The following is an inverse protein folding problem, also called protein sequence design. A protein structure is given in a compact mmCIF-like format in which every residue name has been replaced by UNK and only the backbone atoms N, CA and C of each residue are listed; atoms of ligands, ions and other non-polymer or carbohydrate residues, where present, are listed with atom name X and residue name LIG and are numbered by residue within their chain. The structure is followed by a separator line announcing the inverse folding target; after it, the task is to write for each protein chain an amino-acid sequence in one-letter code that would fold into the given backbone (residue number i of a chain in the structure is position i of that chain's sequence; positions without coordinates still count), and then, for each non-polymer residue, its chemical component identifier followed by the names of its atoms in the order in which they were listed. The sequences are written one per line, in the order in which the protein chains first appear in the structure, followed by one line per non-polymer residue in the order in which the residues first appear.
data_IF_372642885356
#
_entry.id   IF_372642885356
#
_cell.length_a   1.000
_cell.length_b   1.000
_cell.length_c   1.000
_cell.angle_alpha   90.00
_cell.angle_beta   90.00
_cell.angle_gamma   90.00
#
_symmetry.space_group_name_H-M   'P 1'
#
loop_
_entity.id
_entity.type
_entity.pdbx_description
1 polymer ?
#
# COMPACT_ATOMS: atom_id res chain seq x y z
N UNK A 1 -8.39 -21.29 -11.75
CA UNK A 1 -7.96 -20.15 -11.67
C UNK A 1 -8.39 -19.36 -10.43
N UNK A 2 -7.64 -18.55 -9.87
CA UNK A 2 -8.96 -17.60 -8.44
C UNK A 2 -9.20 -16.11 -9.69
N UNK A 3 -10.28 -15.65 -9.36
CA UNK A 3 -10.91 -14.47 -10.31
C UNK A 3 -10.28 -13.73 -8.81
N UNK A 4 -9.89 -12.13 -9.61
CA UNK A 4 -9.84 -11.14 -8.66
C UNK A 4 -11.25 -10.83 -7.33
N UNK A 5 -12.12 -11.79 -7.28
CA UNK A 5 -12.69 -11.23 -6.39
C UNK A 5 -12.37 -12.12 -4.77
N UNK A 6 -11.61 -13.35 -5.02
CA UNK A 6 -10.63 -13.73 -3.93
C UNK A 6 -9.65 -13.24 -3.81
N UNK A 7 -8.87 -12.52 -4.18
CA UNK A 7 -7.97 -12.07 -3.95
C UNK A 7 -7.86 -10.85 -3.08
N UNK A 8 -6.89 -11.08 -2.32
CA UNK A 8 -6.48 -9.96 -1.14
C UNK A 8 -4.82 -9.40 -1.45
N UNK A 9 -4.45 -8.49 -1.83
CA UNK A 9 -3.15 -7.87 -1.64
C UNK A 9 -3.11 -7.27 -0.10
N UNK A 10 -1.73 -8.04 0.40
CA UNK A 10 -1.74 -7.60 1.94
C UNK A 10 0.53 -7.55 1.58
N UNK A 11 0.60 -6.22 2.67
CA UNK A 11 1.99 -6.09 2.49
C UNK A 11 2.68 -6.74 3.38
N UNK A 12 1.87 -7.28 4.14
CA UNK A 12 3.11 -8.19 5.11
C UNK A 12 4.31 -7.42 5.56
N UNK A 13 3.98 -6.10 5.41
CA UNK A 13 5.18 -4.94 5.70
C UNK A 13 5.59 -5.07 7.40
N UNK A 14 6.97 -5.26 7.32
CA UNK A 14 7.85 -4.25 8.80
C UNK A 14 8.09 -2.91 8.96
N UNK A 15 8.51 -2.52 10.09
CA UNK A 15 8.08 -1.20 10.89
C UNK A 15 9.32 -0.33 9.96
N UNK A 16 9.66 -0.78 9.29
CA UNK A 16 11.20 -0.08 8.30
C UNK A 16 10.93 -0.06 6.92
N UNK A 17 9.62 -0.65 6.48
CA UNK A 17 9.00 -0.28 5.44
C UNK A 17 8.55 0.80 5.17
N UNK A 18 8.69 1.71 3.76
CA UNK A 18 8.66 3.06 3.39
C UNK A 18 10.01 3.64 3.73
N UNK A 19 10.83 3.47 5.07
CA UNK A 19 12.10 4.06 5.06
C UNK A 19 13.64 3.89 4.18
N UNK A 20 14.10 4.53 4.82
CA UNK A 20 15.75 4.50 3.97
C UNK A 20 16.71 3.91 4.73
N UNK A 21 16.17 3.20 5.89
CA UNK A 21 17.05 2.20 6.74
C UNK A 21 17.29 0.76 6.07
N UNK A 22 18.98 0.58 6.37
CA UNK A 22 19.45 -0.75 6.09
C UNK A 22 19.41 -1.21 6.54
N UNK A 23 19.14 -1.65 8.03
CA UNK A 23 19.02 -2.58 9.02
C UNK A 23 17.96 -2.11 10.18
N UNK A 24 17.32 -3.82 10.50
CA UNK A 24 16.06 -3.20 11.28
C UNK A 24 16.07 -4.05 12.50
N UNK A 25 15.19 -4.06 13.31
CA UNK A 25 15.09 -5.22 14.06
C UNK A 25 14.03 -5.67 14.44
N UNK A 26 13.08 -7.10 14.06
CA UNK A 26 11.78 -7.01 13.95
C UNK A 26 11.85 -8.32 15.45
N UNK A 27 10.96 -8.34 15.95
CA UNK A 27 10.92 -9.38 17.12
C UNK A 27 11.84 -9.75 18.07
N UNK A 28 13.12 -8.91 17.92
CA UNK A 28 14.14 -8.76 19.25
C UNK A 28 15.53 -9.55 17.62
N UNK A 29 14.72 -9.83 16.50
CA UNK A 29 15.82 -10.15 15.72
C UNK A 29 16.63 -9.43 14.46
N UNK A 30 17.78 -9.06 14.60
CA UNK A 30 18.62 -8.26 13.41
C UNK A 30 18.46 -8.48 11.93
N UNK A 31 17.77 -7.33 11.27
CA UNK A 31 17.28 -7.67 9.23
C UNK A 31 18.22 -6.57 8.93
N UNK A 32 19.01 -7.31 7.78
CA UNK A 32 19.49 -6.48 6.97
C UNK A 32 18.20 -6.19 5.43
N UNK A 33 18.58 -4.67 5.16
CA UNK A 33 17.93 -4.41 4.42
C UNK A 33 18.27 -3.69 2.87
N UNK A 34 18.53 -4.85 1.64
CA UNK A 34 19.15 -4.53 0.39
C UNK A 34 17.86 -4.85 -0.68
N UNK A 35 18.33 -4.39 -1.55
CA UNK A 35 17.51 -4.08 -2.84
C UNK A 35 15.90 -4.80 -2.93
N UNK A 36 15.56 -3.61 -1.95
CA UNK A 36 13.93 -3.61 -1.15
C UNK A 36 13.90 -5.05 -0.60
N UNK A 37 14.73 -5.81 -0.27
CA UNK A 37 14.16 -7.04 0.49
C UNK A 37 14.90 -7.09 2.13
N UNK A 38 14.05 -7.63 2.72
CA UNK A 38 14.45 -7.35 4.12
C UNK A 38 15.13 -9.27 4.39
N UNK A 39 16.48 -9.65 5.21
CA UNK A 39 16.82 -10.98 5.49
C UNK A 39 17.24 -11.07 7.05
N UNK A 40 17.75 -11.85 7.53
CA UNK A 40 18.44 -12.24 8.25
C UNK A 40 19.66 -11.59 8.14
N UNK A 41 20.70 -11.12 9.27
CA UNK A 41 21.59 -10.54 8.31
C UNK A 41 22.90 -12.00 8.01
N UNK A 42 22.74 -13.39 8.36
CA UNK A 42 23.01 -14.70 7.40
C UNK A 42 21.97 -14.53 6.64
N UNK A 43 22.24 -14.38 5.35
CA UNK A 43 21.11 -13.91 4.24
C UNK A 43 20.24 -15.78 4.16
N UNK A 44 19.73 -16.15 5.12
CA UNK A 44 19.22 -17.59 5.16
C UNK A 44 17.86 -17.60 4.44
N UNK A 45 17.24 -16.97 5.45
CA UNK A 45 15.69 -16.34 5.04
C UNK A 45 14.98 -14.75 5.38
N UNK A 46 14.29 -14.56 4.43
CA UNK A 46 13.53 -13.11 4.40
C UNK A 46 12.92 -13.28 5.88
N UNK A 47 13.07 -12.18 6.61
CA UNK A 47 12.46 -11.47 7.57
C UNK A 47 11.52 -11.30 7.76
N UNK A 48 10.67 -10.68 6.54
CA UNK A 48 9.38 -9.95 6.37
C UNK A 48 9.53 -9.29 4.99
N UNK A 49 8.51 -8.16 4.69
CA UNK A 49 8.47 -7.75 3.57
C UNK A 49 8.57 -6.17 4.11
N UNK A 50 9.16 -5.26 2.95
CA UNK A 50 9.20 -4.10 3.27
C UNK A 50 8.14 -3.22 1.59
N UNK A 51 7.70 -3.99 1.37
CA UNK A 51 6.57 -3.45 0.57
C UNK A 51 5.62 -2.39 0.63
N UNK A 52 5.31 -0.92 0.10
CA UNK A 52 4.16 -0.67 0.47
C UNK A 52 2.84 -0.82 -0.54
N UNK A 53 1.62 -0.57 0.35
CA UNK A 53 0.02 -1.06 -0.93
C UNK A 53 0.64 -0.24 -2.39
N UNK A 54 1.01 1.14 -2.43
CA UNK A 54 1.03 1.74 -3.95
C UNK A 54 1.91 0.44 -4.43
N UNK A 55 2.85 0.11 -4.11
CA UNK A 55 3.96 -0.50 -4.73
C UNK A 55 3.63 -2.07 -5.05
N UNK A 56 2.62 -2.68 -4.46
CA UNK A 56 2.15 -3.90 -4.69
C UNK A 56 0.84 -3.63 -5.55
N UNK A 57 -0.06 -2.49 -6.07
CA UNK A 57 -1.15 -2.27 -6.78
C UNK A 57 0.28 -2.03 -8.18
N UNK A 58 0.99 -1.14 -7.75
CA UNK A 58 1.99 -0.91 -9.36
C UNK A 58 2.37 -2.28 -9.98
N UNK A 59 3.02 -3.30 -9.34
CA UNK A 59 3.41 -4.57 -9.34
C UNK A 59 2.03 -5.77 -10.03
N UNK A 60 1.04 -5.28 -9.50
CA UNK A 60 0.07 -5.88 -10.43
C UNK A 60 -0.64 -5.77 -11.51
N UNK A 61 0.01 -3.78 -11.49
CA UNK A 61 -0.56 -3.68 -12.74
C UNK A 61 0.37 -3.52 -13.85
N UNK A 62 1.92 -3.54 -13.33
CA UNK A 62 2.72 -3.14 -14.42
C UNK A 62 3.92 -4.70 -14.71
N UNK A 63 3.75 -5.45 -13.69
CA UNK A 63 4.50 -6.87 -13.91
C UNK A 63 3.24 -7.73 -13.63
N UNK A 64 2.64 -7.87 -13.58
CA UNK A 64 1.70 -8.97 -13.48
C UNK A 64 0.65 -8.79 -14.64
N UNK A 65 0.45 -7.51 -15.46
CA UNK A 65 -0.90 -7.18 -16.22
C UNK A 65 -1.98 -7.28 -15.94
N UNK A 66 -1.97 -6.89 -14.49
CA UNK A 66 -3.72 -6.90 -13.45
C UNK A 66 -4.56 -5.84 -14.10
N UNK A 67 -5.86 -5.65 -14.17
CA UNK A 67 -6.30 -4.37 -14.55
C UNK A 67 -6.10 -3.66 -13.32
N UNK A 68 -5.95 -2.13 -13.74
CA UNK A 68 -6.18 -1.24 -12.42
C UNK A 68 -6.97 -1.20 -11.50
N UNK A 69 -8.34 -1.29 -12.23
CA UNK A 69 -9.71 -1.46 -11.08
C UNK A 69 -9.58 -3.14 -10.83
N UNK A 70 -9.22 -3.98 -11.17
CA UNK A 70 -9.10 -5.18 -10.47
C UNK A 70 -7.67 -5.38 -9.51
N UNK A 71 -6.50 -4.13 -9.32
CA UNK A 71 -5.69 -4.56 -8.45
C UNK A 71 -6.30 -3.71 -7.17
N UNK A 72 -6.89 -2.32 -7.63
CA UNK A 72 -7.60 -1.53 -6.37
C UNK A 72 -8.85 -1.85 -5.69
N UNK A 73 -9.50 -3.25 -6.56
CA UNK A 73 -10.50 -4.02 -6.15
C UNK A 73 -9.84 -5.19 -4.80
N UNK A 74 -8.60 -5.76 -5.40
CA UNK A 74 -8.07 -6.47 -4.29
C UNK A 74 -7.36 -5.74 -3.04
N UNK A 75 -7.43 -4.71 -3.34
CA UNK A 75 -6.60 -3.81 -1.88
C UNK A 75 -7.77 -3.53 -1.16
N UNK A 76 -8.96 -3.17 -1.67
CA UNK A 76 -9.47 -2.49 -1.00
C UNK A 76 -11.03 -3.57 -0.60
N UNK A 77 -11.69 -3.33 -1.61
CA UNK A 77 -13.22 -3.93 -1.52
C UNK A 77 -13.24 -5.40 -0.85
N UNK A 78 -12.26 -6.42 -1.00
CA UNK A 78 -12.12 -7.65 -1.05
C UNK A 78 -11.83 -7.99 0.56
N UNK A 79 -10.73 -7.46 1.14
CA UNK A 79 -10.67 -7.19 2.72
C UNK A 79 -11.68 -6.37 3.12
N UNK A 80 -12.09 -5.61 2.98
CA UNK A 80 -13.65 -5.37 3.66
C UNK A 80 -14.47 -6.42 3.74
N UNK A 81 -14.70 -7.07 2.26
CA UNK A 81 -15.95 -7.95 2.34
C UNK A 81 -15.08 -9.24 3.30
N UNK A 82 -13.80 -9.75 3.24
CA UNK A 82 -13.67 -10.75 3.69
C UNK A 82 -13.76 -10.33 5.49
N UNK A 83 -13.78 -9.01 5.58
CA UNK A 83 -13.18 -8.82 7.09
C UNK A 83 -14.76 -8.79 7.77
N UNK A 84 -15.73 -8.66 7.22
CA UNK A 84 -17.49 -8.26 7.60
C UNK A 84 -17.57 -6.93 7.58
N UNK A 85 -16.54 -6.24 7.34
CA UNK A 85 -17.23 -4.56 7.18
C UNK A 85 -17.78 -4.33 6.47
N UNK A 86 -18.48 -2.58 6.80
CA UNK A 86 -19.47 -2.17 6.06
C UNK A 86 -19.01 -0.78 5.76
N UNK A 87 -19.20 -0.04 4.67
CA UNK A 87 -18.95 1.64 4.57
C UNK A 87 -17.72 1.59 4.35
N UNK A 88 -17.16 0.83 3.66
CA UNK A 88 -15.55 1.32 3.64
C UNK A 88 -15.33 0.38 1.79
N UNK A 89 -14.36 0.89 1.23
CA UNK A 89 -13.81 0.03 0.55
C UNK A 89 -14.28 -0.01 -1.21
N UNK A 90 -15.66 0.97 -1.55
CA UNK A 90 -16.13 1.72 -2.30
C UNK A 90 -15.88 2.88 -2.30
N UNK A 91 -16.21 3.65 -3.50
CA UNK A 91 -16.43 4.85 -3.68
C UNK A 91 -17.97 5.35 -3.91
N UNK A 92 -18.87 5.22 -2.71
CA UNK A 92 -20.56 5.26 -2.60
C UNK A 92 -21.05 6.04 -1.62
N UNK A 93 -22.02 6.72 -1.50
CA UNK A 93 -22.78 7.40 -0.83
C UNK A 93 -23.15 6.94 0.22
N UNK A 94 -22.82 7.50 1.56
CA UNK A 94 -23.29 6.86 2.66
C UNK A 94 -21.97 6.20 3.04
N UNK A 95 -20.60 5.79 2.48
CA UNK A 95 -19.10 5.31 3.37
C UNK A 95 -18.56 6.60 3.42
N UNK A 96 -17.54 5.84 4.29
CA UNK A 96 -16.43 7.14 4.87
C UNK A 96 -15.97 7.25 3.65
N UNK A 97 -15.25 8.68 3.81
CA UNK A 97 -14.46 9.36 2.90
C UNK A 97 -12.96 9.18 2.86
N UNK A 98 -12.50 7.88 2.79
CA UNK A 98 -11.25 7.20 2.89
C UNK A 98 -11.13 7.27 1.44
N UNK A 99 -10.34 7.71 0.74
CA UNK A 99 -9.56 8.04 -0.28
C UNK A 99 -8.38 8.09 -0.65
N UNK A 100 -7.65 7.84 -1.55
CA UNK A 100 -6.36 7.91 -1.92
C UNK A 100 -6.45 8.76 -3.62
N UNK A 101 -5.69 9.21 -3.92
CA UNK A 101 -5.36 9.76 -4.98
C UNK A 101 -4.07 9.34 -5.19
N UNK A 102 -3.58 8.55 -6.69
CA UNK A 102 -2.52 8.47 -7.00
C UNK A 102 -2.12 8.94 -8.60
N UNK A 103 -1.28 9.24 -9.10
CA UNK A 103 -0.78 8.90 -10.84
C UNK A 103 -0.98 8.00 -11.26
N UNK A 104 -0.38 7.97 -12.85
CA UNK A 104 -0.57 6.78 -13.52
C UNK A 104 0.32 6.03 -13.09
N UNK A 105 1.35 6.34 -12.48
CA UNK A 105 2.51 5.72 -11.95
C UNK A 105 1.98 4.94 -10.29
N UNK A 106 1.29 5.26 -10.20
CA UNK A 106 0.79 4.95 -8.65
C UNK A 106 1.18 5.72 -7.48
N UNK A 107 1.75 7.07 -7.86
CA UNK A 107 2.66 7.70 -6.33
C UNK A 107 1.23 8.52 -5.88
N UNK A 108 1.18 8.64 -4.36
CA UNK A 108 0.32 8.97 -3.83
C UNK A 108 0.63 10.51 -4.21
N UNK A 109 -0.88 11.19 -4.76
CA UNK A 109 -0.68 12.91 -4.76
C UNK A 109 -1.41 13.20 -3.23
N UNK A 110 -2.48 12.65 -2.77
CA UNK A 110 -3.08 12.98 -1.73
C UNK A 110 -3.74 11.84 -1.18
N UNK A 111 -4.16 11.81 0.29
CA UNK A 111 -5.12 10.63 1.07
C UNK A 111 -5.73 11.89 1.71
N UNK A 112 -7.40 11.66 1.14
CA UNK A 112 -8.40 12.26 2.70
C UNK A 112 -8.69 10.74 3.45
N UNK A 113 -9.11 11.40 4.87
CA UNK A 113 -9.43 10.26 5.51
C UNK A 113 -10.48 10.44 6.24
N UNK A 114 -11.62 9.96 6.48
CA UNK A 114 -13.14 10.20 7.22
C UNK A 114 -13.64 11.75 6.45
N UNK A 115 -13.03 12.01 4.89
CA UNK A 115 -13.27 13.59 4.68
C UNK A 115 -12.26 14.20 4.95
N UNK A 116 -10.93 14.25 6.03
CA UNK A 116 -10.14 15.41 5.90
C UNK A 116 -9.15 15.43 5.21
N UNK A 117 -8.71 15.79 4.57
CA UNK A 117 -7.02 15.79 3.64
C UNK A 117 -6.43 15.61 4.83
N UNK A 118 -5.60 14.82 4.49
CA UNK A 118 -4.58 14.43 5.11
C UNK A 118 -3.04 14.43 4.94
N UNK A 119 -2.85 14.15 3.71
CA UNK A 119 -2.00 14.30 3.01
C UNK A 119 -2.71 14.98 1.69
N UNK A 120 -2.04 15.93 0.91
CA UNK A 120 -2.35 16.76 -0.31
C UNK A 120 -0.83 17.42 -1.05
N UNK A 121 -0.02 16.82 -2.26
CA UNK A 121 0.88 17.52 -2.70
C UNK A 121 -0.03 19.05 -3.25
N UNK A 122 -0.88 18.64 -3.60
CA UNK A 122 -2.06 20.28 -4.63
C UNK A 122 -1.84 21.49 -3.21
N UNK A 123 -1.83 20.81 -1.95
CA UNK A 123 -1.81 21.87 -0.84
C UNK A 123 -0.44 22.66 -1.17
N UNK A 124 0.95 22.09 -1.51
CA UNK A 124 2.14 22.46 -1.43
C UNK A 124 1.69 23.80 -2.90
N UNK A 125 1.55 23.40 -3.92
CA UNK A 125 1.23 24.01 -4.97
C UNK A 125 0.95 25.78 -4.44
N UNK A 126 -0.55 25.51 -3.64
CA UNK A 126 -1.42 26.67 -3.15
C UNK A 126 -0.67 27.66 -2.09
N UNK A 127 0.64 27.16 -1.41
CA UNK A 127 1.25 27.58 -0.50
C UNK A 127 2.48 28.18 -0.88
N UNK A 128 2.51 28.07 -2.20
CA UNK A 128 3.45 28.49 -2.76
C UNK A 128 4.97 28.79 -1.82
N UNK A 129 5.94 27.88 -1.74
CA UNK A 129 7.42 28.30 -1.93
C UNK A 129 8.72 27.62 -2.64
N UNK A 130 8.47 28.01 -4.24
CA UNK A 130 9.76 27.30 -4.41
C UNK A 130 10.38 28.82 -5.18
#
# INVERSE_FOLDING_TARGET
MKTDDHICLVTDSLSCAGTSEKTACVGGTPCIIEDGVATHPDPSAFAGSIATSNRLVRVCVKEAGIPMYSAVKMITRNPVRIMGLSGKGEIKTGYDADVVIFDDEVNVIGVILQGEVVVSLLILYKEGNM
#
